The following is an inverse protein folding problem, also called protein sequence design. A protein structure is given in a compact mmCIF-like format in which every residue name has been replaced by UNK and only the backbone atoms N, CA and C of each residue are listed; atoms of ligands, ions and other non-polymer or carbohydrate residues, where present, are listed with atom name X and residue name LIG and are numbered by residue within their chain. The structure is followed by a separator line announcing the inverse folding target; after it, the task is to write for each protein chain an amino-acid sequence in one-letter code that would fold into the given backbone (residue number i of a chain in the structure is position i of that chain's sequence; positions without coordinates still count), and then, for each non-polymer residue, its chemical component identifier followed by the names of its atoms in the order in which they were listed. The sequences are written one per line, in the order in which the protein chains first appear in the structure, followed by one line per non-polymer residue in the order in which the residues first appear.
data_IF_710848076107
#
_entry.id   IF_710848076107
#
_cell.length_a   1.000
_cell.length_b   1.000
_cell.length_c   1.000
_cell.angle_alpha   90.00
_cell.angle_beta   90.00
_cell.angle_gamma   90.00
#
_symmetry.space_group_name_H-M   'P 1'
#
loop_
_entity.id
_entity.type
_entity.pdbx_description
1 polymer ?
#
# COMPACT_ATOMS: atom_id res chain seq x y z
N UNK A 1 20.06 -21.14 -15.35
CA UNK A 1 19.86 -21.30 -13.90
C UNK A 1 19.90 -20.69 -13.15
N UNK A 2 18.64 -20.41 -11.76
CA UNK A 2 18.59 -19.57 -10.97
C UNK A 2 19.25 -19.87 -10.07
N UNK A 3 19.86 -18.82 -9.23
CA UNK A 3 20.87 -19.45 -7.95
C UNK A 3 20.36 -19.75 -6.63
N UNK A 4 20.73 -20.68 -6.04
CA UNK A 4 20.02 -21.03 -5.03
C UNK A 4 19.34 -20.17 -4.00
N UNK A 5 19.65 -18.52 -3.78
CA UNK A 5 19.23 -17.67 -2.98
C UNK A 5 18.25 -16.70 -4.16
N UNK A 6 18.23 -16.68 -4.54
CA UNK A 6 17.07 -16.44 -5.69
C UNK A 6 15.92 -17.40 -5.78
N UNK A 7 15.96 -18.83 -5.68
CA UNK A 7 15.12 -19.43 -5.86
C UNK A 7 14.10 -19.81 -4.12
N UNK A 8 15.00 -19.29 -3.73
CA UNK A 8 14.36 -19.10 -1.65
C UNK A 8 13.50 -18.17 -1.42
N UNK A 9 13.88 -17.23 -2.13
CA UNK A 9 13.43 -15.51 -2.12
C UNK A 9 11.94 -15.66 -3.21
N UNK A 10 11.71 -16.34 -4.26
CA UNK A 10 11.19 -17.16 -5.30
C UNK A 10 9.89 -17.72 -4.29
N UNK A 11 10.44 -18.91 -3.66
CA UNK A 11 9.55 -19.44 -3.16
C UNK A 11 8.66 -18.87 -1.91
N UNK A 12 9.29 -17.89 -1.11
CA UNK A 12 9.26 -17.33 -0.18
C UNK A 12 8.18 -16.33 0.18
N UNK A 13 7.62 -15.53 -1.38
CA UNK A 13 6.92 -14.70 -2.27
C UNK A 13 5.88 -15.81 -2.81
N UNK A 14 6.23 -16.64 -3.51
CA UNK A 14 4.76 -17.50 -3.70
C UNK A 14 4.21 -18.27 -2.61
N UNK A 15 4.75 -18.31 -1.46
CA UNK A 15 4.09 -18.53 -0.34
C UNK A 15 3.53 -17.65 0.83
N UNK A 16 3.80 -16.64 0.00
CA UNK A 16 3.32 -15.55 1.01
C UNK A 16 4.31 -15.86 2.65
N UNK A 17 4.79 -16.18 2.68
CA UNK A 17 6.02 -16.63 3.98
C UNK A 17 6.43 -14.86 4.48
N UNK A 18 6.76 -14.15 3.79
CA UNK A 18 6.99 -13.03 3.48
C UNK A 18 5.95 -12.04 3.01
N UNK A 19 5.03 -11.31 4.11
CA UNK A 19 4.18 -10.58 3.59
C UNK A 19 4.29 -9.26 4.42
N UNK A 20 5.15 -9.02 5.20
CA UNK A 20 5.08 -7.95 5.50
C UNK A 20 5.84 -6.47 4.30
N UNK A 21 5.45 -5.43 4.83
CA UNK A 21 6.03 -4.15 3.70
C UNK A 21 7.01 -3.97 3.17
N UNK A 22 8.62 -4.13 4.15
CA UNK A 22 9.50 -3.97 4.58
C UNK A 22 10.29 -5.03 4.39
N UNK A 23 9.56 -6.38 4.07
CA UNK A 23 10.61 -7.56 3.45
C UNK A 23 10.32 -7.47 2.07
N UNK A 24 9.08 -7.03 1.77
CA UNK A 24 8.83 -7.19 -0.08
C UNK A 24 9.43 -6.23 -0.89
N UNK A 25 9.44 -4.99 0.20
CA UNK A 25 10.48 -4.39 -0.35
C UNK A 25 11.96 -4.27 -0.41
N UNK A 26 12.17 -5.20 0.43
CA UNK A 26 13.83 -5.77 0.22
C UNK A 26 13.94 -6.94 -0.73
N UNK A 27 13.08 -7.88 -1.27
CA UNK A 27 13.24 -8.43 -2.05
C UNK A 27 13.32 -8.32 -3.62
N UNK A 28 12.20 -6.61 -3.73
CA UNK A 28 12.07 -5.79 -4.86
C UNK A 28 13.27 -5.38 -5.32
N UNK A 29 14.64 -4.77 -4.18
CA UNK A 29 15.57 -4.71 -3.98
C UNK A 29 16.41 -5.41 -4.84
N UNK A 30 16.68 -6.11 -4.27
CA UNK A 30 17.12 -7.91 -4.83
C UNK A 30 17.01 -7.76 -5.95
N UNK A 31 15.93 -7.87 -6.50
CA UNK A 31 15.56 -8.23 -8.07
C UNK A 31 15.60 -7.43 -8.97
N UNK A 32 15.49 -6.02 -8.40
CA UNK A 32 16.14 -4.79 -9.46
C UNK A 32 17.84 -4.74 -9.04
N UNK A 33 18.34 -5.43 -8.29
CA UNK A 33 19.88 -5.80 -8.31
C UNK A 33 20.59 -6.74 -9.43
N UNK A 34 19.85 -7.74 -9.23
CA UNK A 34 19.90 -8.94 -10.37
C UNK A 34 20.77 -8.77 -11.71
N UNK A 35 22.22 -8.72 -11.86
CA UNK A 35 22.86 -9.09 -13.08
C UNK A 35 22.37 -9.89 -13.87
N UNK A 36 21.92 -11.29 -13.56
CA UNK A 36 21.40 -12.04 -15.18
C UNK A 36 19.89 -11.75 -15.03
N UNK A 37 19.71 -11.35 -16.52
CA UNK A 37 18.22 -11.30 -16.74
C UNK A 37 17.61 -12.58 -16.71
N UNK A 38 17.83 -13.50 -16.67
CA UNK A 38 16.12 -14.73 -16.40
C UNK A 38 16.38 -14.54 -14.56
N UNK A 39 17.40 -14.49 -13.60
CA UNK A 39 16.73 -13.97 -12.37
C UNK A 39 16.59 -13.28 -11.98
N UNK A 40 16.33 -12.00 -12.79
CA UNK A 40 15.18 -10.65 -12.91
C UNK A 40 14.12 -10.85 -13.74
N UNK A 41 13.94 -11.50 -14.37
CA UNK A 41 12.54 -12.09 -14.71
C UNK A 41 12.11 -13.11 -13.87
N UNK A 42 12.51 -14.26 -13.39
CA UNK A 42 12.15 -15.18 -12.57
C UNK A 42 11.54 -14.41 -11.46
N UNK A 43 11.71 -13.37 -11.05
CA UNK A 43 11.12 -12.22 -9.64
C UNK A 43 9.91 -11.75 -10.34
N UNK A 44 9.45 -11.41 -11.98
CA UNK A 44 8.14 -10.77 -11.92
C UNK A 44 7.16 -10.92 -11.78
N UNK A 45 6.54 -12.35 -11.69
CA UNK A 45 4.91 -12.98 -11.49
C UNK A 45 5.37 -13.61 -9.73
N UNK A 46 6.10 -13.97 -9.64
CA UNK A 46 5.89 -14.34 -7.62
C UNK A 46 5.53 -12.78 -6.80
N UNK A 47 6.77 -11.92 -7.37
CA UNK A 47 6.80 -10.37 -7.02
C UNK A 47 5.45 -9.39 -7.32
N UNK A 48 4.72 -9.87 -8.15
CA UNK A 48 3.49 -9.06 -8.58
C UNK A 48 1.91 -9.72 -7.75
N UNK A 49 2.35 -11.57 -7.60
CA UNK A 49 1.64 -11.73 -6.70
C UNK A 49 1.72 -11.61 -5.60
N UNK A 50 2.51 -11.72 -4.92
CA UNK A 50 2.86 -11.01 -3.50
C UNK A 50 2.68 -9.89 -3.23
N UNK A 51 2.62 -9.01 -3.82
CA UNK A 51 2.07 -7.52 -4.00
C UNK A 51 0.58 -7.11 -3.99
N UNK A 52 -0.09 -8.12 -5.02
CA UNK A 52 -1.68 -8.32 -4.66
C UNK A 52 -1.62 -9.15 -3.65
N UNK A 53 -1.65 -10.22 -3.13
CA UNK A 53 -1.97 -10.49 -1.68
C UNK A 53 -1.72 -9.49 -0.61
N UNK A 54 -0.38 -8.66 -0.54
CA UNK A 54 -0.18 -8.16 0.90
C UNK A 54 -1.35 -7.12 0.11
N UNK A 55 -1.94 -6.25 -0.63
CA UNK A 55 -2.90 -5.17 -0.14
C UNK A 55 -4.02 -6.05 -0.21
N UNK A 56 -4.63 -7.36 -0.90
CA UNK A 56 -6.16 -7.67 -0.93
C UNK A 56 -6.14 -8.69 0.39
N UNK A 57 -5.33 -9.18 1.25
CA UNK A 57 -5.15 -9.76 2.30
C UNK A 57 -5.40 -8.42 3.53
N UNK A 58 -5.69 -9.28 5.09
CA UNK A 58 -5.44 -8.03 6.04
C UNK A 58 -4.33 -7.40 6.29
N UNK A 59 -3.41 -7.44 5.62
CA UNK A 59 -1.83 -7.48 6.17
C UNK A 59 -1.47 -6.06 5.62
N UNK A 60 -2.12 -5.12 4.38
CA UNK A 60 -1.44 -3.74 4.43
C UNK A 60 -2.25 -3.25 5.09
N UNK A 61 -3.83 -3.50 5.31
CA UNK A 61 -4.71 -3.03 6.64
C UNK A 61 -4.46 -2.98 7.72
N UNK A 62 -3.55 -4.25 8.09
CA UNK A 62 -3.29 -3.75 9.32
C UNK A 62 -1.96 -3.28 9.74
N UNK A 63 -1.10 -3.08 9.04
CA UNK A 63 0.17 -2.37 9.03
C UNK A 63 -0.51 -0.54 9.33
N UNK A 64 -1.10 -0.26 8.18
CA UNK A 64 -1.64 0.93 7.97
C UNK A 64 -2.49 1.60 9.45
N UNK A 65 -3.00 0.55 10.05
CA UNK A 65 -4.03 0.58 11.57
C UNK A 65 -3.19 0.85 12.33
N UNK A 66 -1.87 0.27 12.21
CA UNK A 66 -0.61 0.09 13.34
C UNK A 66 -0.06 1.73 13.27
N UNK A 67 0.13 2.20 12.43
CA UNK A 67 0.37 3.40 12.27
C UNK A 67 -0.96 5.12 12.36
N UNK A 68 -2.07 4.03 12.24
CA UNK A 68 -3.27 5.49 12.42
C UNK A 68 -4.15 4.91 13.43
N UNK A 69 -3.39 5.44 15.10
CA UNK A 69 -4.19 4.34 16.31
C UNK A 69 -5.03 4.93 16.46
N UNK A 70 -5.36 6.46 16.29
CA UNK A 70 -5.87 7.55 16.82
C UNK A 70 -7.45 7.42 16.15
N UNK A 71 -6.98 7.22 14.00
CA UNK A 71 -8.19 7.59 13.80
C UNK A 71 -7.60 6.19 12.62
N UNK A 72 -7.64 5.09 12.62
CA UNK A 72 -7.53 3.76 11.99
C UNK A 72 -8.03 4.24 10.56
N UNK A 73 -7.22 3.44 9.65
CA UNK A 73 -7.96 3.42 8.19
C UNK A 73 -8.98 2.10 8.11
N UNK A 74 -9.91 2.51 7.72
CA UNK A 74 -10.66 1.35 7.01
C UNK A 74 -10.75 0.36 5.52
N UNK A 75 -11.27 -0.59 5.83
CA UNK A 75 -11.34 -1.46 4.83
C UNK A 75 -11.91 -0.71 3.46
N UNK A 76 -12.77 0.07 3.76
CA UNK A 76 -13.45 0.98 2.64
C UNK A 76 -12.94 1.64 2.03
N UNK A 77 -12.09 2.15 2.66
CA UNK A 77 -10.65 3.38 2.22
C UNK A 77 -9.63 2.51 1.56
N UNK A 78 -9.25 1.50 1.73
CA UNK A 78 -8.51 0.52 0.89
C UNK A 78 -8.69 -0.29 -0.51
N UNK A 79 -10.19 -0.46 0.03
CA UNK A 79 -10.93 -0.87 -1.08
C UNK A 79 -10.83 0.07 -2.17
N UNK A 80 -11.58 1.52 -1.86
CA UNK A 80 -11.82 2.63 -3.10
C UNK A 80 -10.19 2.99 -3.59
N UNK A 81 -9.08 3.20 -2.56
CA UNK A 81 -7.84 3.48 -3.40
C UNK A 81 -7.61 2.40 -4.70
N UNK A 82 -7.66 1.24 -4.26
CA UNK A 82 -7.89 0.03 -5.15
C UNK A 82 -8.71 -0.21 -6.00
N UNK A 83 -9.84 0.35 -6.04
CA UNK A 83 -10.91 0.38 -7.04
C UNK A 83 -9.93 1.67 -8.10
N UNK A 84 -9.42 2.74 -7.34
CA UNK A 84 -9.23 4.05 -8.31
C UNK A 84 -7.55 3.49 -9.17
N UNK A 85 -7.11 3.05 -8.49
CA UNK A 85 -5.59 2.19 -9.39
C UNK A 85 -6.02 1.48 -10.33
N UNK A 86 -6.98 0.64 -10.19
CA UNK A 86 -7.57 -0.44 -10.85
C UNK A 86 -8.50 0.27 -12.50
N UNK A 87 -8.71 1.29 -12.00
CA UNK A 87 -9.20 2.57 -13.62
C UNK A 87 -8.31 3.35 -13.58
N UNK A 88 -7.25 3.47 -12.95
CA UNK A 88 -6.31 4.26 -13.84
C UNK A 88 -5.59 3.51 -15.05
N UNK A 89 -5.54 3.88 -16.39
CA UNK A 89 -4.93 3.38 -17.25
C UNK A 89 -3.57 3.44 -17.34
N UNK A 90 -3.27 4.38 -16.41
CA UNK A 90 -1.58 4.71 -16.35
C UNK A 90 -0.86 4.10 -15.14
N UNK A 91 -1.89 3.65 -14.26
CA UNK A 91 -1.42 2.89 -12.89
C UNK A 91 -2.04 1.26 -13.19
N UNK A 92 -2.38 0.72 -13.89
CA UNK A 92 -2.66 -0.70 -13.74
C UNK A 92 -1.73 -1.34 -15.03
N UNK A 93 -0.56 -0.75 -15.49
CA UNK A 93 0.42 -1.50 -15.60
C UNK A 93 1.81 -1.45 -14.80
N UNK A 94 1.70 -1.25 -13.59
CA UNK A 94 3.02 -1.17 -12.60
C UNK A 94 2.28 -2.54 -11.86
N UNK A 95 3.60 -2.97 -11.42
CA UNK A 95 3.32 -4.28 -10.85
C UNK A 95 3.98 -3.72 -8.85
N UNK A 96 3.34 -2.32 -8.86
CA UNK A 96 4.15 -2.13 -7.33
C UNK A 96 2.60 -1.62 -7.06
N UNK A 97 1.71 -1.94 -6.78
CA UNK A 97 0.07 -2.13 -6.58
C UNK A 97 -0.15 -1.35 -5.02
N UNK A 98 1.18 -1.90 -3.75
CA UNK A 98 0.67 -1.11 -2.45
C UNK A 98 1.20 0.64 -2.81
N UNK A 99 2.14 0.43 -3.54
CA UNK A 99 2.46 1.87 -3.70
C UNK A 99 1.78 2.96 -4.51
N UNK A 100 0.99 2.26 -5.64
CA UNK A 100 0.13 3.09 -6.20
C UNK A 100 -1.51 3.50 -5.04
N UNK A 101 -1.57 2.29 -4.05
CA UNK A 101 -2.94 2.79 -3.11
C UNK A 101 -2.29 3.78 -2.59
N UNK A 102 -0.85 3.68 -1.86
CA UNK A 102 -0.84 4.72 -0.79
C UNK A 102 -0.81 6.11 -1.45
N UNK A 103 -0.05 6.05 -2.77
CA UNK A 103 -0.54 7.70 -3.98
C UNK A 103 -1.63 7.65 -3.88
N UNK A 104 -2.38 6.95 -4.04
CA UNK A 104 -4.28 7.38 -4.36
C UNK A 104 -4.21 7.79 -2.83
N UNK A 105 -4.30 7.04 -1.90
CA UNK A 105 -4.33 7.56 -0.40
C UNK A 105 -3.90 9.05 -0.23
N UNK A 106 -3.04 9.34 -0.35
CA UNK A 106 -2.26 10.68 -0.29
C UNK A 106 -3.08 11.87 -0.61
N UNK A 107 -3.95 11.97 -1.41
CA UNK A 107 -4.66 12.85 -2.75
C UNK A 107 -6.26 12.74 -1.94
N UNK A 108 -6.54 11.91 -0.80
CA UNK A 108 -8.06 11.95 -0.27
C UNK A 108 -8.09 11.36 0.69
N UNK A 109 -9.71 11.24 1.03
CA UNK A 109 -10.59 10.85 2.66
C UNK A 109 -10.43 11.71 3.64
N UNK A 110 -9.34 12.63 4.15
CA UNK A 110 -9.82 13.22 5.27
C UNK A 110 -11.08 14.27 5.41
N UNK A 111 -11.98 14.98 4.48
CA UNK A 111 -12.91 15.71 4.10
C UNK A 111 -13.79 14.16 4.68
N UNK A 112 -14.06 13.80 3.39
CA UNK A 112 -15.19 12.84 3.22
C UNK A 112 -15.32 12.11 4.35
N UNK A 113 -14.49 11.83 5.18
CA UNK A 113 -14.58 11.08 6.59
C UNK A 113 -14.98 11.19 7.49
N UNK A 114 -14.81 12.94 7.08
CA UNK A 114 -14.92 13.86 8.94
C UNK A 114 -16.65 14.16 8.76
N UNK A 115 -17.18 14.02 7.56
CA UNK A 115 -18.56 14.18 7.53
C UNK A 115 -19.67 12.84 7.86
N UNK A 116 -19.22 11.73 7.79
CA UNK A 116 -19.32 10.36 8.95
C UNK A 116 -20.23 10.33 9.95
N UNK A 117 -21.60 10.55 10.00
CA UNK A 117 -22.18 10.75 11.25
C UNK A 117 -21.81 8.91 12.26
N UNK A 118 -21.41 8.32 12.16
CA UNK A 118 -20.97 7.16 12.44
C UNK A 118 -19.18 8.06 13.64
N UNK A 119 -18.58 9.11 13.40
CA UNK A 119 -17.84 10.03 14.05
C UNK A 119 -18.27 10.65 14.85
N UNK A 120 -19.51 11.15 15.34
CA UNK A 120 -20.25 12.12 15.72
C UNK A 120 -21.18 11.51 16.45
N UNK A 121 -21.80 10.66 16.50
CA UNK A 121 -22.25 9.20 17.61
C UNK A 121 -23.86 9.53 17.09
N UNK A 122 -23.82 9.93 15.70
CA UNK A 122 -24.66 9.13 14.59
C UNK A 122 -25.79 10.81 14.74
N UNK A 123 -24.98 11.84 15.10
CA UNK A 123 -25.41 13.41 14.46
C UNK A 123 -24.80 13.80 13.19
N UNK A 124 -25.36 14.97 13.08
CA UNK A 124 -24.52 15.64 12.00
C UNK A 124 -24.24 16.96 12.50
N UNK A 125 -22.34 16.97 11.80
CA UNK A 125 -21.83 17.91 12.29
C UNK A 125 -22.15 18.68 11.74
N UNK A 126 -21.37 20.25 12.78
CA UNK A 126 -21.39 21.72 11.67
C UNK A 126 -20.20 21.65 10.66
N UNK A 127 -19.96 22.32 10.06
CA UNK A 127 -18.99 22.81 8.78
C UNK A 127 -17.24 23.00 9.85
N UNK A 128 -17.35 23.54 10.82
CA UNK A 128 -15.85 23.85 12.04
C UNK A 128 -16.23 22.42 12.79
N UNK A 129 -16.79 21.57 13.06
CA UNK A 129 -16.25 20.67 13.54
C UNK A 129 -15.82 19.60 12.24
N UNK A 130 -16.43 19.36 11.29
CA UNK A 130 -16.30 18.18 10.76
C UNK A 130 -14.80 18.67 9.46
N UNK A 131 -14.76 19.79 9.63
CA UNK A 131 -13.03 20.66 8.88
C UNK A 131 -12.04 20.21 9.87
N UNK A 132 -12.35 20.70 11.44
CA UNK A 132 -11.33 20.26 12.26
C UNK A 132 -10.78 18.72 12.59
N UNK A 133 -11.96 17.84 12.15
CA UNK A 133 -11.73 16.39 12.36
C UNK A 133 -11.11 15.81 11.24
N UNK A 134 -11.81 16.23 9.94
CA UNK A 134 -10.58 16.19 8.96
C UNK A 134 -9.41 16.42 9.02
N UNK A 135 -8.90 17.65 9.47
CA UNK A 135 -7.80 18.21 9.64
C UNK A 135 -6.65 17.19 10.26
N UNK A 136 -7.70 16.48 11.56
CA UNK A 136 -6.98 15.49 12.36
C UNK A 136 -6.08 13.98 11.24
N UNK A 137 -7.64 13.88 10.74
CA UNK A 137 -7.22 12.66 9.53
C UNK A 137 -6.25 12.56 8.81
N UNK A 138 -6.37 14.03 7.99
CA UNK A 138 -5.24 14.77 7.23
C UNK A 138 -3.52 14.17 7.74
N UNK A 139 -3.57 14.96 8.82
CA UNK A 139 -2.32 14.70 9.62
C UNK A 139 -1.62 13.48 9.93
N UNK A 140 -2.45 12.35 10.49
CA UNK A 140 -2.09 11.16 11.04
C UNK A 140 -2.28 10.26 9.61
N UNK A 141 -2.97 10.21 8.70
CA UNK A 141 -3.08 9.46 7.65
C UNK A 141 -1.98 10.03 6.86
N UNK A 142 -1.82 11.15 6.38
CA UNK A 142 -0.02 11.69 5.45
C UNK A 142 0.85 11.22 6.64
N UNK A 143 1.03 11.48 7.78
CA UNK A 143 1.96 10.60 8.25
C UNK A 143 2.47 9.40 7.98
N UNK A 144 1.31 8.48 8.10
CA UNK A 144 1.35 6.93 8.05
C UNK A 144 2.02 6.40 6.44
N UNK A 145 0.79 7.05 5.86
CA UNK A 145 1.08 7.44 4.14
C UNK A 145 2.64 7.59 4.11
N UNK A 146 3.03 8.12 4.28
CA UNK A 146 4.62 9.01 3.97
C UNK A 146 5.73 7.84 4.69
N UNK A 147 5.23 7.34 6.33
CA UNK A 147 6.18 6.28 6.84
C UNK A 147 6.21 5.10 5.75
N UNK A 148 5.01 4.55 5.42
CA UNK A 148 4.75 3.10 4.49
C UNK A 148 5.54 3.65 3.23
N UNK A 149 5.61 4.97 2.62
CA UNK A 149 6.19 5.23 1.24
C UNK A 149 7.54 5.61 1.32
N UNK A 150 8.35 5.94 2.03
CA UNK A 150 9.57 5.52 2.78
C UNK A 150 10.48 4.24 2.57
N UNK A 151 9.47 3.11 2.08
CA UNK A 151 10.10 1.78 2.32
C UNK A 151 11.01 1.66 0.77
N UNK A 152 10.23 2.69 -0.09
CA UNK A 152 11.14 2.99 -1.28
C UNK A 152 11.97 4.30 -1.71
N UNK A 153 12.92 3.80 -1.34
CA UNK A 153 13.89 4.55 -1.99
C UNK A 153 13.87 5.71 -2.93
N UNK A 154 13.01 5.19 -4.27
CA UNK A 154 12.82 5.53 -5.71
C UNK A 154 11.42 5.43 -6.03
N UNK A 155 10.78 6.22 -6.25
CA UNK A 155 9.15 5.53 -7.01
C UNK A 155 9.47 4.31 -7.48
N UNK A 156 8.86 2.59 -7.63
CA UNK A 156 8.93 1.95 -8.39
C UNK A 156 9.01 2.43 -9.62
N UNK A 157 9.74 2.11 -10.53
CA UNK A 157 10.17 1.99 -11.92
C UNK A 157 8.80 1.49 -12.54
N UNK A 158 8.16 2.07 -13.07
CA UNK A 158 7.08 1.62 -14.32
C UNK A 158 7.72 0.40 -15.70
N UNK A 159 8.05 -0.76 -15.76
CA UNK A 159 8.53 -1.37 -16.75
C UNK A 159 7.28 -2.57 -17.20
#
# INVERSE_FOLDING_TARGET
MLSSSVQQLIDSLRTHRVNTLTELCRIERVAASCENEDDARAFQEPMTSAWTYYVTSNQFLTELSGLTRNYPFSSDLVDDALYRVQNDPDSNRSWNLPWLCLTKMKDLYAKAESWKKEMWDGRDPSQEEAHQLAQYFEDEWTQAVDTMLRHWSVPPARY
#
